data_IF_780214690305
#
_entry.id   IF_780214690305
#
_cell.length_a   1.000
_cell.length_b   1.000
_cell.length_c   1.000
_cell.angle_alpha   90.00
_cell.angle_beta   90.00
_cell.angle_gamma   90.00
#
_symmetry.space_group_name_H-M   'P 1'
#
loop_
_entity.id
_entity.type
_entity.pdbx_description
1 polymer ?
#
# COMPACT_ATOMS: atom_id res chain seq x y z
N UNK A 1 14.68 -9.19 18.90
CA UNK A 1 15.72 -8.60 18.28
C UNK A 1 15.91 -9.74 17.27
N UNK A 2 15.21 -9.76 16.34
CA UNK A 2 15.35 -10.78 15.01
C UNK A 2 16.52 -10.28 14.26
N UNK A 3 17.17 -11.03 14.27
CA UNK A 3 18.45 -10.72 13.17
C UNK A 3 17.64 -11.32 11.66
N UNK A 4 17.01 -10.87 10.86
CA UNK A 4 16.62 -10.79 9.30
C UNK A 4 17.75 -11.76 8.91
N UNK A 5 18.65 -13.07 8.71
CA UNK A 5 19.57 -13.25 8.02
C UNK A 5 19.22 -14.15 7.20
N UNK A 6 18.14 -14.01 6.11
CA UNK A 6 17.95 -14.24 4.81
C UNK A 6 18.09 -12.35 3.83
N UNK A 7 18.92 -12.57 2.91
CA UNK A 7 19.38 -11.52 1.89
C UNK A 7 17.52 -11.68 1.22
N UNK A 8 17.30 -12.46 0.79
CA UNK A 8 15.87 -12.54 -0.02
C UNK A 8 14.98 -11.61 0.83
N UNK A 9 14.35 -12.16 2.03
CA UNK A 9 13.81 -11.52 2.98
C UNK A 9 14.23 -10.37 3.31
N UNK A 10 15.37 -9.66 3.60
CA UNK A 10 15.71 -8.11 3.94
C UNK A 10 15.52 -7.69 2.29
N UNK A 11 15.82 -7.74 1.17
CA UNK A 11 14.86 -7.47 0.12
C UNK A 11 13.91 -7.02 -0.14
N UNK A 12 13.01 -8.36 0.23
CA UNK A 12 11.45 -8.11 -0.06
C UNK A 12 10.68 -6.99 1.10
N UNK A 13 11.09 -7.28 2.08
CA UNK A 13 11.02 -5.99 3.13
C UNK A 13 10.88 -4.88 2.89
N UNK A 14 12.59 -4.21 2.18
CA UNK A 14 12.77 -3.28 1.95
C UNK A 14 11.94 -2.77 0.74
N UNK A 15 11.57 -3.51 -0.08
CA UNK A 15 11.06 -3.56 -1.10
C UNK A 15 9.85 -2.83 -0.93
N UNK A 16 8.96 -3.78 0.02
CA UNK A 16 7.13 -3.79 0.45
C UNK A 16 7.12 -2.41 1.01
N UNK A 17 8.34 -1.77 1.82
CA UNK A 17 8.16 -0.52 2.66
C UNK A 17 8.60 0.62 1.58
N UNK A 18 9.36 0.50 0.65
CA UNK A 18 9.20 1.07 -0.36
C UNK A 18 8.04 1.70 -0.79
N UNK A 19 7.24 0.50 -1.56
CA UNK A 19 6.09 1.05 -1.98
C UNK A 19 4.97 1.52 -1.25
N UNK A 20 4.90 1.13 -0.11
CA UNK A 20 4.11 1.75 1.02
C UNK A 20 4.37 2.97 1.66
N UNK A 21 6.01 3.20 1.45
CA UNK A 21 5.75 4.75 1.93
C UNK A 21 6.25 5.79 1.02
N UNK A 22 6.86 5.32 -0.12
CA UNK A 22 7.12 6.05 -1.68
C UNK A 22 6.72 6.06 -2.60
N UNK A 23 5.96 5.16 -3.27
CA UNK A 23 5.34 5.38 -4.36
C UNK A 23 3.96 6.14 -4.77
N UNK A 24 4.32 6.96 -5.57
CA UNK A 24 3.32 8.24 -6.24
C UNK A 24 3.42 9.51 -4.78
N UNK A 25 3.77 9.29 -3.86
CA UNK A 25 3.97 10.42 -2.73
C UNK A 25 5.17 11.51 -2.84
N UNK A 26 5.80 11.19 -3.79
CA UNK A 26 6.49 12.81 -4.07
C UNK A 26 6.29 12.86 -5.85
N UNK A 27 7.00 14.23 -6.62
CA UNK A 27 6.78 14.71 -7.72
C UNK A 27 7.89 14.17 -8.82
N UNK A 28 7.63 13.62 -9.58
CA UNK A 28 8.86 13.44 -10.34
C UNK A 28 9.71 14.36 -11.05
N UNK A 29 11.06 14.79 -10.57
CA UNK A 29 11.74 15.61 -10.62
C UNK A 29 12.43 15.85 -12.18
N UNK A 30 12.13 14.43 -12.98
CA UNK A 30 12.93 14.42 -14.64
C UNK A 30 11.58 14.67 -15.07
N UNK A 31 10.21 14.70 -14.81
CA UNK A 31 8.77 15.11 -15.35
C UNK A 31 9.40 16.57 -15.55
N UNK A 32 8.87 17.37 -14.68
CA UNK A 32 9.27 18.77 -14.84
C UNK A 32 10.45 19.31 -15.97
N UNK A 33 11.53 18.21 -15.83
CA UNK A 33 12.35 18.48 -16.94
C UNK A 33 12.39 18.18 -17.73
N UNK A 34 11.05 17.31 -18.17
CA UNK A 34 10.64 16.38 -19.61
C UNK A 34 11.60 15.53 -20.29
N UNK A 35 12.82 15.24 -19.20
CA UNK A 35 13.34 13.96 -19.02
C UNK A 35 12.86 12.62 -18.53
N UNK A 36 12.05 12.58 -18.05
CA UNK A 36 11.24 11.23 -17.57
C UNK A 36 10.87 10.84 -18.45
N UNK A 37 11.39 9.28 -19.10
CA UNK A 37 11.20 8.22 -19.92
C UNK A 37 9.95 7.14 -19.49
N UNK A 38 9.54 7.14 -18.27
CA UNK A 38 8.96 6.41 -17.33
C UNK A 38 7.43 6.77 -17.15
N UNK A 39 7.00 8.12 -18.30
CA UNK A 39 5.79 8.44 -17.93
C UNK A 39 4.85 7.80 -18.72
N UNK A 40 5.23 6.98 -20.00
CA UNK A 40 4.83 6.01 -21.16
C UNK A 40 5.63 4.82 -20.78
N UNK A 41 4.91 3.96 -20.59
CA UNK A 41 2.97 3.54 -20.46
C UNK A 41 3.29 3.54 -19.10
N UNK A 42 3.24 5.06 -18.15
CA UNK A 42 2.64 5.04 -16.62
C UNK A 42 3.62 3.95 -15.45
N UNK A 43 4.76 3.84 -16.24
CA UNK A 43 5.59 2.67 -15.13
C UNK A 43 6.81 3.60 -14.52
N UNK A 44 6.33 5.21 -14.19
CA UNK A 44 6.80 5.81 -13.16
C UNK A 44 6.77 5.95 -11.81
N UNK A 45 7.19 5.84 -10.66
CA UNK A 45 7.39 5.64 -9.48
C UNK A 45 6.67 6.76 -8.57
N UNK A 46 7.00 7.68 -9.34
CA UNK A 46 6.59 9.16 -8.86
C UNK A 46 5.54 9.61 -9.76
N UNK A 47 4.66 10.88 -9.13
CA UNK A 47 3.63 11.31 -9.87
C UNK A 47 3.73 12.43 -10.65
N UNK A 48 3.59 12.56 -11.52
CA UNK A 48 3.64 13.82 -12.88
C UNK A 48 2.79 14.87 -13.10
N UNK A 49 1.23 14.31 -12.19
CA UNK A 49 -0.07 15.29 -12.28
C UNK A 49 -0.31 15.02 -11.31
N UNK A 50 -1.19 16.02 -10.07
CA UNK A 50 -1.73 15.45 -8.75
C UNK A 50 -2.84 15.25 -8.62
N UNK A 51 -3.58 14.70 -9.63
CA UNK A 51 -4.35 13.73 -9.53
C UNK A 51 -4.14 12.37 -9.40
N UNK A 52 -2.74 12.12 -9.81
CA UNK A 52 -1.85 11.00 -9.74
C UNK A 52 -0.92 11.15 -8.24
N UNK A 53 -1.04 11.46 -7.37
CA UNK A 53 -0.61 12.00 -6.13
C UNK A 53 -1.08 11.08 -4.91
N UNK A 54 -0.65 10.53 -4.18
CA UNK A 54 -0.89 9.28 -3.07
C UNK A 54 -0.60 9.70 -2.20
N UNK A 55 -0.80 10.26 -1.05
CA UNK A 55 -0.98 10.20 0.13
C UNK A 55 -0.37 8.83 1.24
N UNK A 56 0.47 9.37 1.98
CA UNK A 56 1.74 8.11 2.61
C UNK A 56 0.50 7.63 3.57
N UNK A 57 0.01 6.58 4.11
CA UNK A 57 -0.56 5.42 5.11
C UNK A 57 0.36 5.91 6.21
N UNK A 58 -0.32 6.26 7.13
CA UNK A 58 0.18 6.73 8.30
C UNK A 58 -0.53 5.67 9.77
N UNK A 59 -0.16 4.99 10.22
CA UNK A 59 -0.57 4.49 11.47
C UNK A 59 -0.06 5.17 12.72
N UNK A 60 -0.98 6.09 12.94
CA UNK A 60 -0.97 6.94 14.26
C UNK A 60 -0.68 5.98 15.70
N UNK A 61 -0.14 6.59 16.79
CA UNK A 61 0.03 5.48 18.04
C UNK A 61 -0.99 5.35 18.95
N UNK A 62 -2.20 5.98 18.65
CA UNK A 62 -3.93 5.19 19.00
C UNK A 62 -4.50 4.20 17.95
N UNK A 63 -3.50 3.74 17.34
CA UNK A 63 -4.05 3.00 16.11
C UNK A 63 -4.47 2.86 15.31
N UNK A 64 -5.28 4.35 14.65
CA UNK A 64 -5.67 4.40 13.85
C UNK A 64 -4.91 5.16 12.67
N UNK A 65 -5.76 4.77 11.54
CA UNK A 65 -4.57 5.59 10.30
C UNK A 65 -5.45 6.99 9.58
N UNK A 66 -4.36 7.36 9.10
CA UNK A 66 -4.43 8.83 8.73
C UNK A 66 -5.52 9.45 7.84
N UNK A 67 -5.89 8.19 7.10
CA UNK A 67 -7.27 8.25 6.59
C UNK A 67 -7.75 7.04 6.24
N UNK A 68 -8.72 6.90 6.11
CA UNK A 68 -9.78 5.09 6.24
C UNK A 68 -9.58 4.72 4.96
N UNK A 69 -9.21 3.25 4.40
CA UNK A 69 -9.33 2.96 3.48
C UNK A 69 -10.19 2.90 1.89
N UNK A 70 -11.32 2.30 3.25
CA UNK A 70 -12.74 1.84 2.45
C UNK A 70 -13.69 2.79 2.68
N UNK A 71 -13.50 4.29 3.30
CA UNK A 71 -14.17 5.24 3.22
C UNK A 71 -13.61 5.83 2.26
N UNK A 72 -14.41 6.62 0.98
CA UNK A 72 -14.25 7.45 -0.51
C UNK A 72 -14.65 8.85 0.30
N UNK A 73 -13.72 9.70 0.18
CA UNK A 73 -13.95 11.32 -0.01
C UNK A 73 -14.79 11.16 -1.19
N UNK A 74 -16.21 12.12 -0.49
CA UNK A 74 -17.11 12.76 -1.90
C UNK A 74 -16.60 14.45 -2.48
N UNK A 75 -15.73 14.64 -1.55
CA UNK A 75 -15.27 16.20 -1.78
C UNK A 75 -13.97 16.34 -3.03
N UNK A 76 -13.35 14.78 -3.16
CA UNK A 76 -11.97 15.11 -3.60
C UNK A 76 -12.35 14.80 -5.54
N UNK A 77 -11.74 15.89 -6.04
CA UNK A 77 -11.95 16.01 -7.41
C UNK A 77 -10.71 15.10 -8.07
N UNK A 78 -11.20 13.95 -8.44
CA UNK A 78 -10.90 13.05 -9.49
C UNK A 78 -9.62 13.39 -11.00
N UNK A 79 -10.43 14.89 -11.34
CA UNK A 79 -9.73 15.51 -12.58
C UNK A 79 -8.46 16.26 -11.87
N UNK A 80 -8.74 17.14 -11.39
CA UNK A 80 -7.72 18.01 -10.69
C UNK A 80 -6.94 17.54 -9.10
N UNK A 81 -7.37 16.61 -9.07
CA UNK A 81 -6.67 16.16 -7.42
C UNK A 81 -6.84 16.98 -6.26
N UNK A 82 -7.81 17.75 -6.06
CA UNK A 82 -7.92 18.63 -5.05
C UNK A 82 -8.90 18.09 -4.20
N UNK A 83 -8.45 18.19 -2.84
CA UNK A 83 -9.59 17.97 -1.75
C UNK A 83 -9.38 19.41 -0.77
N UNK A 84 -10.81 19.96 -0.81
CA UNK A 84 -10.36 20.72 0.39
C UNK A 84 -9.91 20.69 2.09
N UNK A 85 -9.77 19.47 1.94
CA UNK A 85 -9.34 18.90 3.23
C UNK A 85 -8.04 18.74 3.23
N UNK A 86 -6.84 18.69 1.92
CA UNK A 86 -6.00 18.41 1.82
C UNK A 86 -5.59 17.24 2.34
N UNK A 87 -4.19 17.22 2.63
CA UNK A 87 -3.54 15.68 2.67
C UNK A 87 -3.91 15.52 4.03
N UNK A 88 -5.21 16.12 5.36
CA UNK A 88 -5.61 15.87 6.24
C UNK A 88 -6.19 14.95 6.21
N UNK A 89 -7.59 15.07 4.99
CA UNK A 89 -8.43 14.07 4.89
C UNK A 89 -8.56 13.03 5.16
N UNK A 90 -9.83 12.11 6.00
CA UNK A 90 -10.03 11.48 6.86
C UNK A 90 -10.24 9.89 5.88
N UNK A 91 -10.37 10.33 4.72
CA UNK A 91 -11.13 9.48 4.07
C UNK A 91 -10.16 9.05 2.66
N UNK A 92 -10.50 7.88 2.25
CA UNK A 92 -9.71 7.52 0.86
C UNK A 92 -9.85 8.48 -0.33
N UNK A 93 -8.89 9.01 -1.25
CA UNK A 93 -9.22 9.63 -2.41
C UNK A 93 -9.15 8.53 -3.44
N UNK A 94 -9.99 9.02 -4.62
CA UNK A 94 -9.92 8.37 -5.81
C UNK A 94 -9.26 8.91 -6.73
N UNK A 95 -7.70 8.96 -6.23
CA UNK A 95 -6.53 9.16 -7.30
C UNK A 95 -6.37 8.25 -8.53
N UNK A 96 -5.64 8.77 -9.02
CA UNK A 96 -5.40 8.04 -10.47
C UNK A 96 -4.89 6.22 -10.22
N UNK A 97 -5.52 5.24 -10.58
CA UNK A 97 -5.83 4.12 -10.38
C UNK A 97 -5.30 3.60 -8.81
N UNK A 98 -6.28 4.52 -8.03
CA UNK A 98 -7.06 3.58 -6.82
C UNK A 98 -5.78 3.70 -5.84
N UNK A 99 -4.77 4.59 -6.01
CA UNK A 99 -3.72 4.49 -5.27
C UNK A 99 -3.31 4.20 -3.73
N UNK A 100 -3.77 5.19 -3.24
CA UNK A 100 -4.59 5.65 -2.17
C UNK A 100 -5.11 4.50 -0.91
N UNK A 101 -6.13 3.56 -1.71
CA UNK A 101 -6.56 2.14 -1.18
C UNK A 101 -5.79 0.91 -1.68
N UNK A 102 -4.68 0.86 -2.65
CA UNK A 102 -4.59 0.25 -3.16
C UNK A 102 -2.67 -0.65 -2.53
N UNK A 103 -2.20 0.78 -2.09
CA UNK A 103 -0.97 0.91 -1.33
C UNK A 103 -1.22 1.00 -0.10
N UNK A 104 -2.40 0.70 0.56
CA UNK A 104 -2.77 1.10 2.01
C UNK A 104 -2.30 -0.24 2.78
N UNK A 105 -1.12 0.10 3.55
CA UNK A 105 -0.94 -1.35 4.76
C UNK A 105 -2.13 -2.39 4.80
N UNK A 106 -3.62 -1.71 5.08
CA UNK A 106 -4.92 -2.60 4.67
C UNK A 106 -4.98 -3.81 3.91
N UNK A 107 -4.47 -3.85 2.16
CA UNK A 107 -4.42 -3.93 0.75
C UNK A 107 -3.28 -4.42 0.21
N UNK A 108 -2.29 -3.97 0.03
CA UNK A 108 -1.48 -3.62 -0.86
C UNK A 108 -0.36 -5.30 -0.61
N UNK A 109 -0.51 -6.34 -1.49
CA UNK A 109 -0.17 -7.39 -1.24
C UNK A 109 -1.01 -8.34 -0.15
N UNK A 110 -1.98 -7.73 0.19
CA UNK A 110 -2.65 -9.18 0.64
C UNK A 110 -3.11 -10.00 0.31
N UNK A 111 -3.23 -10.26 -1.18
CA UNK A 111 -4.27 -11.10 -1.26
C UNK A 111 -3.26 -11.32 -3.19
N UNK A 112 -3.58 -13.02 -3.42
CA UNK A 112 -3.04 -13.10 -4.95
C UNK A 112 -3.56 -12.07 -5.84
N UNK A 113 -2.59 -12.17 -6.78
CA UNK A 113 -3.01 -11.59 -8.39
C UNK A 113 -3.71 -12.77 -8.84
N UNK A 114 -5.03 -12.46 -9.83
CA UNK A 114 -5.53 -13.45 -10.46
C UNK A 114 -4.66 -13.83 -11.90
N UNK A 115 -3.67 -12.67 -12.03
CA UNK A 115 -2.74 -12.40 -13.22
C UNK A 115 -1.37 -13.37 -12.97
N UNK A 116 -1.06 -13.98 -14.06
CA UNK A 116 0.13 -14.57 -14.24
C UNK A 116 1.13 -13.36 -14.09
N UNK A 117 2.54 -13.77 -14.34
CA UNK A 117 3.90 -12.69 -14.38
C UNK A 117 4.55 -13.22 -16.02
N UNK A 118 5.21 -11.84 -16.73
CA UNK A 118 5.75 -12.15 -17.55
C UNK A 118 7.37 -12.91 -17.19
N UNK A 119 7.86 -13.28 -17.77
CA UNK A 119 8.94 -13.83 -17.74
C UNK A 119 10.22 -12.92 -16.46
N UNK A 120 10.16 -11.87 -16.90
CA UNK A 120 10.90 -10.62 -16.37
C UNK A 120 10.00 -10.56 -14.90
N UNK A 121 9.20 -10.97 -14.34
CA UNK A 121 8.67 -11.49 -13.09
C UNK A 121 7.60 -10.31 -12.83
N UNK A 122 7.17 -9.36 -14.36
CA UNK A 122 6.09 -8.63 -13.72
C UNK A 122 4.96 -9.01 -14.19
N UNK A 123 3.67 -8.45 -13.27
CA UNK A 123 2.21 -8.99 -13.87
C UNK A 123 2.18 -8.46 -15.31
N UNK A 124 1.71 -9.25 -15.93
CA UNK A 124 0.76 -9.32 -17.13
C UNK A 124 -0.31 -8.14 -17.23
N UNK A 125 -1.01 -7.79 -16.48
CA UNK A 125 -1.86 -6.47 -16.58
C UNK A 125 -1.40 -5.42 -16.27
N UNK A 126 -0.68 -5.25 -14.57
CA UNK A 126 -0.52 -4.43 -14.13
C UNK A 126 1.06 -4.09 -13.97
N UNK A 127 1.80 -4.97 -14.59
CA UNK A 127 3.37 -4.58 -14.57
C UNK A 127 3.66 -4.86 -13.00
N UNK A 128 5.10 -4.32 -13.37
CA UNK A 128 6.21 -4.02 -11.91
C UNK A 128 5.52 -3.14 -10.69
N UNK A 129 4.61 -2.53 -11.15
CA UNK A 129 3.65 -1.99 -9.64
C UNK A 129 2.69 -2.45 -9.38
N UNK A 130 2.18 -4.09 -9.60
CA UNK A 130 0.65 -4.56 -9.46
C UNK A 130 0.89 -4.89 -7.59
N UNK A 131 -0.41 -4.27 -7.31
CA UNK A 131 -0.41 -4.12 -5.78
C UNK A 131 -0.99 -5.27 -5.71
N UNK A 132 -0.96 -6.77 -5.89
CA UNK A 132 -1.54 -7.69 -5.59
C UNK A 132 -0.33 -8.73 -5.54
N UNK A 133 -0.37 -9.89 -4.68
CA UNK A 133 0.64 -10.82 -4.89
C UNK A 133 0.76 -11.68 -5.74
N UNK A 134 2.46 -11.93 -6.05
CA UNK A 134 2.58 -13.10 -7.23
C UNK A 134 3.39 -14.20 -6.56
N UNK A 135 2.76 -14.78 -5.47
CA UNK A 135 3.62 -16.33 -4.65
C UNK A 135 3.36 -15.65 -3.16
N UNK A 136 3.80 -17.07 -2.70
CA UNK A 136 3.38 -16.75 -1.31
C UNK A 136 4.54 -16.15 -0.80
N UNK A 137 5.73 -15.69 -1.54
CA UNK A 137 6.76 -14.83 -0.84
C UNK A 137 6.79 -13.35 -1.04
N UNK A 138 5.49 -13.31 -1.91
CA UNK A 138 5.44 -11.37 -2.36
C UNK A 138 4.05 -11.06 -1.25
N UNK A 139 3.05 -12.00 -0.52
CA UNK A 139 1.83 -12.13 0.19
C UNK A 139 2.20 -11.57 1.63
N UNK A 140 1.53 -10.92 1.96
CA UNK A 140 1.50 -10.39 3.26
C UNK A 140 0.24 -10.32 3.91
N UNK A 141 0.60 -10.21 5.39
CA UNK A 141 -0.86 -9.98 6.39
C UNK A 141 -1.57 -8.56 6.44
N UNK A 142 -2.22 -8.01 6.07
CA UNK A 142 -3.12 -6.94 6.31
C UNK A 142 -2.79 -6.43 7.88
N UNK A 143 -2.59 -5.38 7.82
CA UNK A 143 -3.01 -4.70 8.80
C UNK A 143 -3.77 -3.64 9.04
N UNK A 144 -4.37 -3.70 10.15
CA UNK A 144 -5.84 -3.38 10.52
C UNK A 144 -5.73 -2.03 11.31
N UNK A 145 -6.67 -1.23 10.78
CA UNK A 145 -6.77 -0.19 11.80
C UNK A 145 -7.59 -0.88 13.26
N UNK A 146 -7.24 0.14 14.79
CA UNK A 146 -8.15 -0.23 16.04
C UNK A 146 -9.66 -0.50 15.89
N UNK A 147 -10.01 0.53 15.38
CA UNK A 147 -11.61 0.73 14.93
C UNK A 147 -12.41 -0.90 14.43
N UNK A 148 -11.51 -1.33 13.37
CA UNK A 148 -11.79 -2.57 12.48
C UNK A 148 -11.72 -3.74 13.52
N UNK A 149 -11.01 -3.53 14.47
CA UNK A 149 -10.70 -4.59 15.13
C UNK A 149 -11.51 -4.96 16.70
N UNK A 150 -11.71 -3.74 16.95
CA UNK A 150 -12.89 -3.82 18.26
C UNK A 150 -14.26 -4.00 17.51
N UNK A 151 -14.41 -3.98 16.31
CA UNK A 151 -16.10 -4.35 16.14
C UNK A 151 -16.15 -5.83 15.47
N UNK A 152 -14.91 -5.92 14.94
CA UNK A 152 -14.92 -7.36 14.99
C UNK A 152 -14.85 -8.25 15.84
N UNK A 153 -14.55 -7.49 17.50
CA UNK A 153 -14.40 -8.43 18.60
C UNK A 153 -16.11 -8.38 18.97
N UNK A 154 -16.89 -7.51 18.78
CA UNK A 154 -18.13 -7.84 18.84
C UNK A 154 -18.68 -8.74 18.18
N UNK A 155 -18.36 -8.93 17.30
CA UNK A 155 -19.60 -9.92 16.06
C UNK A 155 -18.57 -11.42 15.87
N UNK A 156 -18.75 -12.69 16.67
CA UNK A 156 -18.10 -13.57 16.00
C UNK A 156 -18.11 -13.85 14.68
N UNK A 157 -16.70 -13.32 14.09
CA UNK A 157 -16.44 -13.90 12.60
C UNK A 157 -14.69 -14.16 12.66
N UNK A 158 -15.07 -15.44 12.84
CA UNK A 158 -13.81 -16.59 12.88
C UNK A 158 -13.00 -16.95 11.32
N UNK A 159 -12.32 -15.68 11.12
CA UNK A 159 -11.20 -15.25 10.34
C UNK A 159 -10.85 -16.50 10.35
N UNK A 160 -11.16 -17.77 9.08
CA UNK A 160 -10.23 -18.95 8.73
C UNK A 160 -8.92 -18.67 8.42
N UNK A 161 -8.47 -18.41 9.40
CA UNK A 161 -6.85 -18.51 8.99
C UNK A 161 -6.08 -20.08 8.88
N UNK A 162 -5.36 -20.28 7.93
CA UNK A 162 -4.70 -21.37 7.90
C UNK A 162 -3.83 -21.09 9.01
N UNK A 163 -3.51 -22.45 10.01
CA UNK A 163 -2.87 -22.34 11.48
C UNK A 163 -1.52 -22.19 11.12
N UNK A 164 -0.65 -22.08 10.17
CA UNK A 164 0.40 -22.07 9.95
C UNK A 164 0.45 -20.34 10.03
N UNK A 165 -0.71 -18.93 9.79
CA UNK A 165 -0.60 -17.98 10.19
C UNK A 165 -0.72 -18.00 11.51
N UNK A 166 -1.60 -18.19 12.53
CA UNK A 166 -1.71 -18.22 13.90
C UNK A 166 -0.39 -17.98 14.63
N UNK A 167 0.71 -18.67 14.43
CA UNK A 167 1.98 -18.72 15.11
C UNK A 167 2.73 -17.67 14.67
N UNK A 168 2.32 -16.79 13.58
CA UNK A 168 2.93 -15.83 12.78
C UNK A 168 2.23 -14.73 13.89
N UNK A 169 1.16 -14.30 14.12
CA UNK A 169 -0.08 -13.54 14.77
C UNK A 169 0.69 -13.26 16.20
N UNK A 170 1.25 -13.84 16.85
CA UNK A 170 2.34 -13.42 17.84
C UNK A 170 3.87 -12.99 17.67
N UNK A 171 4.47 -12.90 16.68
CA UNK A 171 5.76 -12.82 16.11
C UNK A 171 5.61 -11.25 15.09
N UNK A 172 4.34 -10.93 14.84
CA UNK A 172 4.11 -9.61 13.99
C UNK A 172 3.59 -8.24 14.83
N UNK A 173 4.32 -8.24 16.06
CA UNK A 173 4.58 -7.31 16.76
C UNK A 173 5.88 -6.51 16.58
N UNK A 174 6.13 -5.97 15.59
CA UNK A 174 6.99 -4.95 15.00
C UNK A 174 6.56 -3.73 14.38
N UNK A 175 6.93 -2.71 15.76
CA UNK A 175 6.45 -1.14 15.43
C UNK A 175 7.12 -0.18 14.11
N UNK A 176 7.73 -1.23 13.57
CA UNK A 176 9.09 -0.26 12.62
C UNK A 176 8.61 0.40 11.05
N UNK A 177 7.03 0.40 11.71
CA UNK A 177 6.18 0.86 10.00
C UNK A 177 6.46 2.34 9.77
N UNK A 178 7.08 3.04 11.21
CA UNK A 178 6.93 4.68 10.85
C UNK A 178 8.72 5.13 10.73
N UNK A 179 9.62 3.90 10.68
CA UNK A 179 10.39 4.66 11.16
C UNK A 179 11.50 5.63 10.00
N UNK A 180 12.11 6.74 10.23
CA UNK A 180 12.65 7.44 9.39
C UNK A 180 13.60 6.94 8.48
#
# INVERSE_FOLDING_TARGET
MIMVTNPDTYNYFKTTRLYLNEFRTTQCPLFLEQQCHNHRPYTCFYWHFPNQKRRRPIKKPDGTFNYNPDVYCDKYDENSGACPDGDECPYAHRNAGDTERRYHPRYFKTGNCIYETTENGACVKNGLHCAFAHGPDDLRLPVYDIREVQDASSSKVTVNLPASLEKERVLSEDPAWNGN
#
